data_IF_592055345334
#
_entry.id   IF_592055345334
#
_cell.length_a   1.000
_cell.length_b   1.000
_cell.length_c   1.000
_cell.angle_alpha   90.00
_cell.angle_beta   90.00
_cell.angle_gamma   90.00
#
_symmetry.space_group_name_H-M   'P 1'
#
loop_
_entity.id
_entity.type
_entity.pdbx_description
1 polymer ?
#
# COMPACT_ATOMS: atom_id res chain seq x y z
N UNK A 1 -55.63 19.82 25.84
CA UNK A 1 -56.36 20.10 24.95
C UNK A 1 -55.68 19.59 23.63
N UNK A 2 -56.26 18.62 22.72
CA UNK A 2 -56.24 18.06 21.83
C UNK A 2 -55.86 19.36 20.28
N UNK A 3 -55.36 18.54 19.41
CA UNK A 3 -55.39 18.91 17.76
C UNK A 3 -53.80 18.33 16.80
N UNK A 4 -54.04 17.47 16.09
CA UNK A 4 -54.64 16.91 15.24
C UNK A 4 -54.49 17.62 14.58
N UNK A 5 -53.67 16.49 12.70
CA UNK A 5 -53.61 16.60 11.86
C UNK A 5 -52.86 15.52 10.86
N UNK A 6 -53.65 14.32 10.67
CA UNK A 6 -52.94 13.72 9.50
C UNK A 6 -53.54 14.14 8.08
N UNK A 7 -52.80 13.32 7.18
CA UNK A 7 -53.67 13.07 5.79
C UNK A 7 -53.03 13.48 4.68
N UNK A 8 -52.39 12.38 3.31
CA UNK A 8 -52.62 11.76 3.13
C UNK A 8 -51.42 10.95 2.26
N UNK A 9 -51.31 9.41 1.90
CA UNK A 9 -50.39 9.44 1.07
C UNK A 9 -51.30 8.79 -1.00
N UNK A 10 -50.44 9.11 -1.66
CA UNK A 10 -51.12 8.32 -3.07
C UNK A 10 -50.24 7.21 -3.61
N UNK A 11 -50.44 6.42 -3.92
CA UNK A 11 -49.78 5.25 -4.47
C UNK A 11 -50.46 5.20 -6.01
N UNK A 12 -49.33 4.45 -6.75
CA UNK A 12 -50.01 4.58 -8.10
C UNK A 12 -49.07 3.01 -8.87
N UNK A 13 -49.65 2.12 -9.32
CA UNK A 13 -49.09 0.77 -9.38
C UNK A 13 -48.70 0.71 -10.80
N UNK A 14 -47.89 -0.55 -11.21
CA UNK A 14 -47.17 -0.45 -12.18
C UNK A 14 -47.78 -1.05 -13.55
N UNK A 15 -47.38 -1.01 -14.66
CA UNK A 15 -47.18 -2.57 -15.63
C UNK A 15 -46.71 -2.63 -17.01
N UNK A 16 -45.69 -3.79 -16.73
CA UNK A 16 -45.05 -4.38 -17.90
C UNK A 16 -44.66 -3.79 -19.06
N UNK A 17 -43.56 -4.26 -19.93
CA UNK A 17 -43.10 -5.71 -19.69
C UNK A 17 -42.44 -5.97 -21.47
N UNK A 18 -41.41 -6.29 -21.91
CA UNK A 18 -41.50 -7.09 -23.55
C UNK A 18 -40.05 -7.67 -23.52
N UNK A 19 -39.87 -8.97 -23.37
CA UNK A 19 -38.43 -9.66 -23.74
C UNK A 19 -38.46 -9.71 -24.99
N UNK A 20 -37.25 -9.63 -25.69
CA UNK A 20 -36.72 -9.87 -26.84
C UNK A 20 -35.16 -10.53 -26.75
N UNK A 21 -35.09 -12.19 -27.40
CA UNK A 21 -34.32 -12.76 -27.66
C UNK A 21 -33.98 -12.47 -29.18
N UNK A 22 -32.87 -12.51 -29.27
CA UNK A 22 -31.75 -12.99 -30.25
C UNK A 22 -30.90 -13.77 -30.58
N UNK A 23 -30.92 -15.10 -30.82
CA UNK A 23 -29.70 -16.11 -31.18
C UNK A 23 -29.06 -15.93 -31.81
N UNK A 24 -27.43 -15.91 -32.05
CA UNK A 24 -27.00 -16.53 -33.26
C UNK A 24 -25.69 -17.52 -32.79
N UNK A 25 -26.11 -18.79 -33.08
CA UNK A 25 -25.38 -19.94 -33.12
C UNK A 25 -23.93 -19.74 -33.67
N UNK A 26 -22.99 -20.08 -34.11
CA UNK A 26 -21.74 -20.16 -34.54
C UNK A 26 -21.48 -21.75 -34.08
N UNK A 27 -21.70 -22.71 -35.37
CA UNK A 27 -21.01 -24.19 -35.35
C UNK A 27 -20.54 -23.96 -36.97
N UNK A 28 -19.08 -24.72 -36.84
CA UNK A 28 -18.98 -25.97 -37.26
C UNK A 28 -17.92 -25.23 -38.72
N UNK A 29 -17.05 -25.61 -38.87
CA UNK A 29 -16.55 -26.44 -40.41
C UNK A 29 -14.93 -26.25 -40.82
N UNK A 30 -14.21 -27.28 -41.03
CA UNK A 30 -12.92 -27.25 -41.42
C UNK A 30 -13.14 -27.74 -42.99
N UNK A 31 -12.37 -27.68 -44.11
CA UNK A 31 -11.05 -27.81 -44.12
C UNK A 31 -10.68 -27.12 -46.05
N UNK A 32 -9.70 -27.25 -45.87
CA UNK A 32 -8.77 -27.27 -47.51
C UNK A 32 -8.91 -26.83 -48.90
N UNK A 33 -7.93 -26.31 -49.32
CA UNK A 33 -8.54 -26.09 -51.17
C UNK A 33 -6.74 -24.70 -50.94
N UNK A 34 -6.00 -25.04 -52.37
CA UNK A 34 -4.40 -24.59 -52.30
C UNK A 34 -4.05 -23.35 -53.30
N UNK A 35 -2.71 -22.83 -53.23
CA UNK A 35 -2.06 -22.15 -54.26
C UNK A 35 -2.35 -20.59 -55.36
N UNK A 36 -1.59 -19.87 -55.24
CA UNK A 36 -0.59 -19.52 -55.00
C UNK A 36 -0.85 -17.61 -55.03
N UNK A 37 0.47 -16.93 -54.57
CA UNK A 37 0.60 -15.55 -54.64
C UNK A 37 1.66 -14.97 -53.83
N UNK A 38 2.85 -14.14 -54.54
CA UNK A 38 3.75 -13.59 -54.25
C UNK A 38 3.48 -12.05 -53.19
N UNK A 39 4.65 -12.40 -52.11
CA UNK A 39 5.21 -10.84 -52.48
C UNK A 39 4.52 -9.75 -51.53
N UNK A 40 4.77 -9.84 -49.95
CA UNK A 40 5.61 -8.48 -49.16
C UNK A 40 5.12 -8.96 -48.01
N UNK A 41 6.17 -9.47 -46.72
CA UNK A 41 6.27 -9.53 -45.47
C UNK A 41 6.81 -7.89 -44.81
N UNK A 42 5.50 -7.31 -45.09
CA UNK A 42 5.92 -5.93 -43.92
C UNK A 42 5.66 -6.53 -42.86
N UNK A 43 7.11 -6.86 -42.15
CA UNK A 43 7.49 -7.08 -40.82
C UNK A 43 7.04 -5.64 -40.15
N UNK A 44 6.08 -5.56 -39.27
CA UNK A 44 5.73 -4.44 -38.23
C UNK A 44 5.89 -5.65 -36.87
N UNK A 45 7.37 -4.91 -36.79
CA UNK A 45 7.75 -5.61 -35.45
C UNK A 45 6.49 -4.59 -34.49
N UNK A 46 6.41 -5.80 -34.38
CA UNK A 46 5.33 -5.05 -32.52
C UNK A 46 6.23 -4.38 -31.55
N UNK A 47 6.74 -3.49 -31.22
CA UNK A 47 7.81 -3.46 -29.93
C UNK A 47 7.65 -4.10 -29.13
N UNK A 48 8.71 -5.19 -28.90
CA UNK A 48 8.70 -6.35 -27.66
C UNK A 48 9.07 -4.95 -26.51
N UNK A 49 8.43 -5.10 -25.73
CA UNK A 49 7.91 -3.96 -24.59
C UNK A 49 9.13 -5.25 -24.12
N UNK A 50 10.64 -4.32 -23.64
CA UNK A 50 11.28 -5.45 -23.28
C UNK A 50 11.00 -5.39 -21.91
N UNK A 51 11.21 -6.82 -21.99
CA UNK A 51 11.03 -7.32 -20.37
C UNK A 51 12.31 -6.81 -19.74
N UNK A 52 12.51 -5.71 -19.24
CA UNK A 52 13.48 -5.18 -18.48
C UNK A 52 13.75 -6.76 -16.83
N UNK A 53 14.78 -7.55 -17.54
CA UNK A 53 15.08 -8.65 -16.65
C UNK A 53 15.60 -7.80 -15.35
N UNK A 54 14.31 -8.31 -14.49
CA UNK A 54 14.32 -7.70 -13.08
C UNK A 54 15.80 -8.77 -12.37
N UNK A 55 16.52 -7.92 -12.25
CA UNK A 55 17.95 -8.46 -10.83
C UNK A 55 17.14 -8.95 -10.01
N UNK A 56 17.30 -10.16 -9.79
CA UNK A 56 16.79 -10.92 -8.80
C UNK A 56 17.36 -10.43 -7.25
N UNK A 57 18.18 -10.00 -7.60
CA UNK A 57 19.17 -9.77 -6.13
C UNK A 57 18.86 -8.35 -5.49
N UNK A 58 18.32 -7.34 -6.29
CA UNK A 58 17.47 -6.04 -5.76
C UNK A 58 16.29 -5.92 -5.78
N UNK A 59 15.62 -5.15 -5.33
CA UNK A 59 14.11 -5.16 -5.12
C UNK A 59 13.68 -4.30 -6.19
N UNK A 60 12.77 -4.44 -7.11
CA UNK A 60 12.44 -4.06 -8.46
C UNK A 60 11.95 -2.79 -8.38
N UNK A 61 12.20 -1.94 -9.14
CA UNK A 61 11.72 -0.47 -9.24
C UNK A 61 12.61 0.79 -8.01
N UNK A 62 13.27 -0.11 -7.44
CA UNK A 62 14.46 0.99 -6.83
C UNK A 62 15.75 0.96 -7.10
N UNK A 63 15.78 2.46 -7.48
CA UNK A 63 17.22 2.77 -7.94
C UNK A 63 18.47 2.48 -6.80
N UNK A 64 19.72 2.65 -7.86
CA UNK A 64 20.72 2.10 -6.80
C UNK A 64 20.79 3.37 -5.40
N UNK A 65 20.68 4.70 -5.70
CA UNK A 65 20.75 5.29 -4.66
C UNK A 65 20.11 5.14 -3.20
N UNK A 66 18.88 3.95 -3.31
CA UNK A 66 17.86 3.72 -2.19
C UNK A 66 18.57 2.25 -2.09
N UNK A 67 18.76 1.46 -3.07
CA UNK A 67 19.37 -0.11 -2.97
C UNK A 67 20.27 -0.23 -1.71
N UNK A 68 21.21 1.26 -1.87
CA UNK A 68 22.67 1.05 -1.32
C UNK A 68 22.01 1.19 0.48
N UNK A 69 21.28 1.94 0.57
CA UNK A 69 20.74 2.43 1.84
C UNK A 69 20.04 1.12 2.75
N UNK A 70 19.44 0.09 1.83
CA UNK A 70 18.67 -1.10 2.39
C UNK A 70 19.97 -1.61 3.04
N UNK A 71 20.33 -2.37 4.30
CA UNK A 71 21.77 -3.02 5.24
C UNK A 71 21.09 -4.20 4.11
N UNK A 72 22.95 -4.48 3.94
CA UNK A 72 23.10 -5.71 3.25
C UNK A 72 22.79 -6.87 3.93
N UNK A 73 22.67 -7.16 5.43
CA UNK A 73 22.31 -7.81 6.38
C UNK A 73 20.31 -7.82 6.60
N UNK A 74 19.58 -7.21 5.67
CA UNK A 74 18.43 -6.87 6.20
C UNK A 74 17.71 -8.26 4.99
N UNK A 75 17.14 -8.86 5.18
CA UNK A 75 16.64 -10.25 4.39
C UNK A 75 14.55 -10.09 4.28
N UNK A 76 14.01 -8.90 4.88
CA UNK A 76 13.09 -8.46 4.50
C UNK A 76 13.02 -6.99 4.51
N UNK A 77 12.02 -6.87 3.17
CA UNK A 77 12.27 -5.10 2.70
C UNK A 77 10.25 -5.17 2.32
N UNK A 78 9.82 -3.98 2.89
CA UNK A 78 8.65 -3.60 3.35
C UNK A 78 8.33 -2.28 1.92
N UNK A 79 8.63 -2.94 0.32
CA UNK A 79 8.22 -1.65 -0.42
C UNK A 79 7.08 -1.21 -0.50
N UNK A 80 7.09 0.60 -0.31
CA UNK A 80 5.78 1.15 -0.28
C UNK A 80 6.18 1.95 -1.77
N UNK A 81 5.44 1.70 -2.96
CA UNK A 81 5.46 2.18 -4.39
C UNK A 81 4.34 3.32 -4.46
N UNK A 82 4.41 4.94 -3.86
CA UNK A 82 3.35 5.95 -4.10
C UNK A 82 3.26 6.12 -5.81
N UNK A 83 2.11 6.28 -6.30
CA UNK A 83 1.73 6.12 -7.70
C UNK A 83 2.36 7.31 -8.45
N UNK A 84 2.54 8.99 -7.34
CA UNK A 84 2.98 9.72 -7.94
C UNK A 84 3.56 10.95 -6.55
N UNK A 85 4.73 11.85 -6.98
CA UNK A 85 4.61 12.52 -5.87
C UNK A 85 3.56 13.45 -5.55
N UNK A 86 2.74 13.81 -5.65
CA UNK A 86 1.78 14.19 -5.60
C UNK A 86 0.42 13.53 -5.01
N UNK A 87 0.44 12.24 -5.74
CA UNK A 87 -0.82 10.74 -5.10
C UNK A 87 -0.90 10.59 -3.79
N UNK A 88 -1.92 10.49 -3.33
CA UNK A 88 -1.99 9.45 -2.13
C UNK A 88 -2.27 8.26 -1.88
N UNK A 89 -2.10 7.53 -3.02
CA UNK A 89 -2.27 6.06 -3.81
C UNK A 89 -0.92 5.32 -4.32
N UNK A 90 -0.56 4.25 -3.09
CA UNK A 90 0.33 3.67 -3.01
C UNK A 90 0.63 1.97 -3.17
N UNK A 91 1.36 1.33 -3.50
CA UNK A 91 1.47 -0.33 -3.35
C UNK A 91 2.07 -1.04 -1.95
N UNK A 92 1.98 -1.08 -1.06
CA UNK A 92 3.08 -2.00 -0.35
C UNK A 92 3.05 -3.34 -0.89
N UNK A 93 4.22 -3.67 -0.44
CA UNK A 93 4.97 -4.94 -1.34
C UNK A 93 6.05 -5.45 -0.21
N UNK A 94 5.74 -7.04 0.29
CA UNK A 94 6.81 -7.78 0.59
C UNK A 94 7.64 -8.45 0.41
N UNK A 95 9.01 -8.07 0.26
CA UNK A 95 9.99 -9.49 -0.39
C UNK A 95 10.71 -9.89 0.87
N UNK A 96 10.91 -11.13 0.66
CA UNK A 96 11.47 -11.44 1.80
C UNK A 96 12.98 -12.12 0.54
N UNK A 97 14.04 -12.08 1.15
CA UNK A 97 15.71 -12.81 0.68
C UNK A 97 15.92 -13.86 1.24
N UNK A 98 15.58 -15.25 -0.05
CA UNK A 98 16.45 -16.23 -0.15
C UNK A 98 17.47 -16.47 -0.71
N UNK A 99 18.59 -17.39 -0.14
CA UNK A 99 19.87 -16.84 -0.53
C UNK A 99 20.66 -15.46 -1.12
N UNK A 100 20.56 -14.88 -2.05
CA UNK A 100 20.83 -13.83 -2.42
C UNK A 100 19.79 -12.72 -3.37
N UNK A 101 18.90 -13.72 -3.58
CA UNK A 101 17.95 -13.27 -4.38
C UNK A 101 16.63 -12.92 -3.76
N UNK A 102 15.96 -11.24 -3.79
CA UNK A 102 14.68 -11.33 -3.47
C UNK A 102 13.57 -11.56 -3.70
N UNK A 103 12.85 -12.67 -3.10
CA UNK A 103 11.23 -13.06 -3.51
C UNK A 103 10.26 -12.18 -3.05
N UNK A 104 9.14 -11.75 -4.13
CA UNK A 104 7.99 -10.69 -3.58
C UNK A 104 6.71 -12.08 -3.31
N UNK A 105 6.75 -11.90 -1.76
CA UNK A 105 5.74 -12.14 -0.96
C UNK A 105 4.46 -12.36 -1.24
N UNK A 106 4.07 -11.28 -1.12
CA UNK A 106 2.78 -10.69 -1.30
C UNK A 106 2.78 -8.94 -1.19
N UNK A 107 1.74 -8.35 -2.17
CA UNK A 107 1.05 -7.01 -2.09
C UNK A 107 -0.25 -6.48 -1.73
N UNK A 108 -0.55 -5.68 -1.28
CA UNK A 108 -1.53 -5.05 -1.33
C UNK A 108 -1.88 -3.41 -1.74
N UNK A 109 -2.42 -2.94 -2.04
CA UNK A 109 -3.11 -1.40 -2.32
C UNK A 109 -3.16 -0.79 -0.58
N UNK A 110 -2.31 0.30 -0.63
CA UNK A 110 -2.43 0.95 0.48
C UNK A 110 -2.35 2.59 -0.29
N UNK A 111 -2.30 3.62 0.71
CA UNK A 111 -2.35 5.22 0.52
C UNK A 111 -1.47 5.48 2.08
N UNK A 112 -0.94 6.74 1.50
CA UNK A 112 0.12 7.63 1.72
C UNK A 112 -0.21 8.56 1.96
N UNK A 113 0.60 9.34 2.51
CA UNK A 113 0.40 11.01 2.74
C UNK A 113 -0.36 11.67 1.94
N UNK A 114 -1.79 12.66 2.35
CA UNK A 114 -2.65 12.77 1.30
C UNK A 114 -2.05 13.81 0.19
N UNK A 115 -0.99 14.68 0.73
CA UNK A 115 -0.11 15.28 -0.72
C UNK A 115 0.96 14.69 -1.12
N UNK A 116 1.07 13.78 -0.91
CA UNK A 116 2.36 12.71 -1.60
C UNK A 116 3.41 12.61 -0.62
N UNK A 117 4.56 12.78 -1.55
CA UNK A 117 5.73 12.34 -1.12
C UNK A 117 6.92 13.40 -0.73
N UNK A 118 7.80 13.42 -0.20
CA UNK A 118 8.93 14.28 -0.19
C UNK A 118 9.92 13.66 0.55
N UNK A 119 11.33 14.43 0.26
CA UNK A 119 12.31 14.06 0.75
C UNK A 119 13.03 14.97 1.65
N UNK A 120 12.11 15.99 1.98
CA UNK A 120 12.00 17.48 2.89
C UNK A 120 11.11 16.98 4.04
N UNK A 121 10.70 15.76 4.60
CA UNK A 121 9.77 15.45 5.55
C UNK A 121 9.46 16.99 6.43
N UNK A 122 8.30 17.58 7.01
CA UNK A 122 8.35 18.54 8.34
C UNK A 122 7.01 18.61 8.93
N UNK A 123 6.90 18.18 9.65
CA UNK A 123 5.66 18.26 10.50
C UNK A 123 4.35 18.73 10.24
N UNK A 124 3.00 18.28 10.05
CA UNK A 124 1.93 19.19 9.42
C UNK A 124 2.22 18.95 7.72
N UNK A 125 3.39 18.64 7.25
CA UNK A 125 3.29 19.14 5.21
C UNK A 125 2.19 18.00 5.24
N UNK A 126 1.92 16.87 5.48
CA UNK A 126 0.73 16.05 4.62
C UNK A 126 1.31 15.22 3.82
N UNK A 127 2.45 15.12 3.94
CA UNK A 127 2.99 14.05 2.95
C UNK A 127 4.29 12.68 3.47
N UNK A 128 4.29 12.04 2.52
CA UNK A 128 5.02 10.71 3.53
C UNK A 128 6.54 11.04 3.45
N UNK A 129 7.68 10.90 4.19
CA UNK A 129 9.20 10.76 3.81
C UNK A 129 9.37 9.53 2.84
N UNK A 130 10.20 10.35 1.90
CA UNK A 130 10.82 9.33 0.96
C UNK A 130 11.94 8.76 1.70
N UNK A 131 12.27 7.35 1.78
CA UNK A 131 13.76 6.68 1.87
C UNK A 131 13.20 5.52 2.53
N UNK A 132 14.55 4.99 2.75
CA UNK A 132 14.72 3.50 3.59
C UNK A 132 14.61 3.87 5.21
N UNK A 133 14.04 3.08 5.98
CA UNK A 133 14.06 3.01 7.59
C UNK A 133 13.65 1.68 7.92
N UNK A 134 14.10 1.42 9.64
CA UNK A 134 14.17 -0.05 10.26
C UNK A 134 12.93 0.25 10.57
N UNK A 135 12.03 -1.25 10.82
CA UNK A 135 10.95 -1.60 11.22
C UNK A 135 11.14 -2.64 12.84
N UNK A 136 11.12 -2.12 13.71
CA UNK A 136 11.46 -2.34 14.79
C UNK A 136 10.64 -2.91 15.82
N UNK A 137 9.11 -1.89 16.20
CA UNK A 137 8.59 -2.49 17.09
C UNK A 137 7.12 -2.21 16.46
N UNK A 138 6.00 -2.92 16.95
CA UNK A 138 4.37 -2.78 16.54
C UNK A 138 3.70 -2.68 18.26
N UNK A 139 2.39 -2.02 17.56
CA UNK A 139 1.62 -2.01 18.54
C UNK A 139 0.32 -1.65 18.28
N UNK A 140 -0.86 -1.46 19.43
CA UNK A 140 -2.02 -0.75 18.36
C UNK A 140 -2.89 -0.69 19.85
N UNK A 141 -4.58 -0.73 19.52
CA UNK A 141 -5.61 -0.88 20.37
C UNK A 141 -5.65 -2.40 20.76
N UNK A 142 -5.26 -2.66 19.42
CA UNK A 142 -5.71 -4.80 19.64
C UNK A 142 -4.91 -5.39 20.22
N UNK A 143 -5.46 -6.65 20.96
CA UNK A 143 -4.61 -7.24 21.41
C UNK A 143 -3.62 -8.09 19.87
N UNK A 144 -2.64 -7.99 20.64
CA UNK A 144 -1.33 -8.89 19.51
C UNK A 144 -1.99 -10.22 18.57
N UNK A 145 -1.96 -10.08 17.38
CA UNK A 145 -2.35 -10.87 16.75
C UNK A 145 -1.51 -12.13 16.54
N UNK A 146 -0.65 -11.90 17.27
CA UNK A 146 0.55 -13.29 16.88
C UNK A 146 2.04 -12.20 16.41
N UNK A 147 2.35 -11.10 16.51
CA UNK A 147 3.30 -10.28 15.76
C UNK A 147 4.85 -11.09 16.20
N UNK A 148 5.65 -11.05 15.55
CA UNK A 148 7.10 -10.90 15.92
C UNK A 148 7.52 -9.97 16.38
N UNK A 149 7.57 -8.66 15.33
CA UNK A 149 8.20 -7.88 16.39
C UNK A 149 7.70 -7.70 17.96
N UNK A 150 8.41 -6.81 18.85
CA UNK A 150 8.09 -6.11 20.05
C UNK A 150 6.16 -5.55 19.96
N UNK A 151 5.54 -5.58 20.71
CA UNK A 151 3.94 -5.83 20.42
C UNK A 151 3.42 -4.77 21.85
N UNK A 152 3.54 -3.85 21.87
CA UNK A 152 2.85 -3.06 22.79
C UNK A 152 1.43 -2.45 22.31
N UNK A 153 0.37 -3.20 23.12
CA UNK A 153 -0.85 -3.29 23.57
C UNK A 153 -0.91 -2.05 24.22
N UNK A 154 -1.68 -0.55 23.96
CA UNK A 154 -2.35 0.24 24.65
C UNK A 154 -3.49 0.99 24.29
N UNK A 155 -4.51 1.14 24.85
CA UNK A 155 -5.77 2.56 24.88
C UNK A 155 -5.32 3.24 24.29
N UNK A 156 -3.90 3.58 24.32
CA UNK A 156 -3.60 5.44 24.25
C UNK A 156 -2.81 5.31 22.62
N UNK A 157 -3.26 4.41 22.28
CA UNK A 157 -3.10 4.16 20.30
C UNK A 157 -4.25 4.60 19.52
N UNK A 158 -5.35 5.42 20.52
CA UNK A 158 -7.15 5.10 20.10
C UNK A 158 -6.89 6.01 19.51
N UNK A 159 -7.43 6.74 17.89
CA UNK A 159 -8.20 7.52 17.61
C UNK A 159 -8.99 8.32 18.16
N UNK A 160 -8.61 9.97 18.25
CA UNK A 160 -9.61 10.94 18.92
C UNK A 160 -11.20 10.51 18.36
N UNK A 161 -11.67 10.29 18.99
CA UNK A 161 -13.40 10.05 19.08
C UNK A 161 -14.14 11.49 18.29
N UNK A 162 -13.91 12.64 18.31
CA UNK A 162 -13.90 13.41 17.61
C UNK A 162 -13.71 13.49 15.69
N UNK A 163 -12.72 12.77 15.53
CA UNK A 163 -12.32 12.11 14.41
C UNK A 163 -13.56 11.34 13.69
N UNK A 164 -13.77 11.71 12.36
CA UNK A 164 -14.72 10.98 11.72
C UNK A 164 -14.95 9.52 12.09
N UNK A 165 -15.57 8.81 12.09
CA UNK A 165 -15.42 7.21 12.35
C UNK A 165 -14.99 6.13 11.44
N UNK A 166 -14.88 6.40 10.24
CA UNK A 166 -13.28 5.97 9.75
C UNK A 166 -12.17 5.83 10.29
N UNK A 167 -12.13 6.68 10.92
CA UNK A 167 -10.68 6.78 11.31
C UNK A 167 -10.58 6.54 12.92
N UNK A 168 -11.64 5.75 13.15
CA UNK A 168 -11.41 5.65 14.77
C UNK A 168 -10.68 3.91 14.73
N UNK A 169 -10.57 3.46 13.90
CA UNK A 169 -9.78 2.09 14.26
C UNK A 169 -8.58 2.39 13.36
N UNK A 170 -7.97 3.38 12.98
CA UNK A 170 -6.36 3.86 11.92
C UNK A 170 -5.34 2.85 12.95
N UNK A 171 -5.30 2.95 14.39
CA UNK A 171 -4.58 2.58 15.16
C UNK A 171 -4.55 1.62 15.66
N UNK A 172 -5.84 0.49 15.14
CA UNK A 172 -6.26 -1.29 16.23
C UNK A 172 -4.59 -1.70 15.84
N UNK A 173 -3.75 -1.54 15.39
CA UNK A 173 -2.45 -2.47 14.63
C UNK A 173 -1.92 -1.23 14.17
N UNK A 174 -0.27 -1.29 14.74
CA UNK A 174 0.67 -0.42 14.28
C UNK A 174 1.74 -0.88 13.93
N UNK A 175 2.66 -0.65 13.15
CA UNK A 175 4.09 -1.30 12.62
C UNK A 175 4.71 0.22 12.56
N UNK A 176 5.72 0.36 13.61
CA UNK A 176 6.40 1.50 13.26
C UNK A 176 7.34 1.46 12.39
N UNK A 177 7.13 2.76 11.40
CA UNK A 177 8.48 3.13 10.94
C UNK A 177 9.52 4.29 11.48
N UNK A 178 10.75 3.77 11.83
CA UNK A 178 11.96 4.41 12.36
C UNK A 178 12.07 5.54 11.73
N UNK A 179 11.53 6.36 11.20
CA UNK A 179 11.95 8.03 11.22
C UNK A 179 11.41 8.98 12.21
N UNK A 180 13.02 9.68 12.54
CA UNK A 180 12.61 10.44 14.02
C UNK A 180 11.86 10.11 15.21
N UNK A 181 12.04 8.83 15.51
CA UNK A 181 11.97 8.31 16.98
C UNK A 181 13.46 7.37 17.30
N UNK A 182 12.90 7.23 18.99
CA UNK A 182 13.65 6.20 19.28
C UNK A 182 13.28 4.93 19.18
N UNK A 183 14.17 3.49 18.13
CA UNK A 183 14.06 2.77 17.98
C UNK A 183 14.00 1.73 19.40
N UNK A 184 13.25 0.25 19.80
CA UNK A 184 13.45 -0.38 20.65
C UNK A 184 11.98 0.25 21.56
N UNK A 185 11.62 1.82 21.22
CA UNK A 185 10.14 1.61 22.32
C UNK A 185 9.13 1.64 21.79
N UNK A 186 7.82 1.45 22.74
CA UNK A 186 6.49 1.44 21.75
C UNK A 186 6.15 2.56 20.47
N UNK A 187 5.39 2.54 19.50
CA UNK A 187 5.17 3.03 18.60
C UNK A 187 4.79 4.00 18.85
N UNK A 188 4.13 4.83 20.22
CA UNK A 188 3.54 5.79 20.96
C UNK A 188 4.65 6.32 21.41
N UNK A 189 5.63 6.19 21.66
CA UNK A 189 6.92 6.97 22.37
C UNK A 189 6.88 8.41 21.31
N UNK A 190 6.60 9.57 22.39
CA UNK A 190 6.53 10.89 21.54
C UNK A 190 8.24 11.50 21.27
N UNK A 191 9.18 10.90 21.31
CA UNK A 191 10.81 10.88 21.94
C UNK A 191 10.83 11.33 19.91
N UNK A 192 11.50 12.24 19.54
CA UNK A 192 11.83 12.79 18.24
C UNK A 192 13.26 13.54 18.42
N UNK A 193 14.06 12.32 18.13
CA UNK A 193 15.51 13.01 18.13
C UNK A 193 16.05 14.62 17.57
N UNK A 194 15.38 14.28 16.31
CA UNK A 194 15.78 15.45 14.91
C UNK A 194 14.87 16.41 15.25
N UNK A 195 13.97 16.52 16.28
CA UNK A 195 13.22 17.70 16.86
C UNK A 195 11.48 17.74 16.37
N UNK A 196 10.98 17.97 17.09
CA UNK A 196 9.38 18.27 16.19
C UNK A 196 8.78 18.92 14.80
N UNK A 197 9.97 19.60 14.34
CA UNK A 197 9.98 20.41 13.22
C UNK A 197 10.20 19.53 11.81
N UNK A 198 10.71 18.20 12.08
CA UNK A 198 11.13 17.06 10.70
C UNK A 198 10.21 15.72 11.06
N UNK A 199 8.50 16.28 12.04
CA UNK A 199 7.41 15.18 12.35
C UNK A 199 8.00 14.11 12.77
N UNK A 200 7.54 13.13 12.77
CA UNK A 200 7.43 11.83 13.48
C UNK A 200 6.24 11.28 13.46
N UNK A 201 5.99 9.68 14.32
CA UNK A 201 4.96 8.89 14.14
C UNK A 201 4.37 8.53 13.03
N UNK A 202 5.12 8.01 11.88
CA UNK A 202 4.97 7.56 10.99
C UNK A 202 5.18 6.00 11.45
N UNK A 203 3.97 5.01 10.98
CA UNK A 203 3.45 4.44 10.71
C UNK A 203 3.27 3.48 9.73
N UNK A 204 3.22 2.19 9.35
CA UNK A 204 1.85 1.51 9.14
C UNK A 204 1.12 0.78 9.66
N UNK A 205 -0.46 1.36 9.46
CA UNK A 205 -1.17 0.99 10.26
C UNK A 205 -2.54 0.52 9.12
N UNK A 206 -3.83 0.86 10.16
CA UNK A 206 -5.07 0.68 9.54
C UNK A 206 -5.58 0.97 8.27
N UNK A 207 -6.00 0.28 7.21
CA UNK A 207 -6.70 1.85 5.90
C UNK A 207 -8.24 2.08 6.44
N UNK A 208 -8.16 3.45 6.50
CA UNK A 208 -9.20 4.15 6.34
C UNK A 208 -10.02 4.80 4.98
N UNK A 209 -9.25 4.59 3.72
CA UNK A 209 -9.78 4.45 2.56
C UNK A 209 -9.37 5.91 1.83
N UNK A 210 -8.59 6.73 2.50
CA UNK A 210 -7.98 7.88 1.75
C UNK A 210 -6.44 7.92 2.01
N UNK A 211 -5.97 9.61 1.85
CA UNK A 211 -4.45 9.80 1.95
C UNK A 211 -4.85 10.09 3.44
N UNK A 212 -3.62 9.26 4.17
CA UNK A 212 -3.33 9.81 5.44
C UNK A 212 -2.55 11.49 6.12
N UNK A 213 -1.97 11.34 7.31
CA UNK A 213 -1.51 12.99 7.05
C UNK A 213 -0.03 12.65 6.93
N UNK A 214 0.72 11.40 7.03
CA UNK A 214 2.29 10.67 6.50
C UNK A 214 2.06 9.35 6.39
N UNK A 215 1.48 8.67 7.09
CA UNK A 215 1.69 7.23 7.37
C UNK A 215 1.48 6.77 5.85
N UNK A 216 1.60 5.13 6.04
CA UNK A 216 1.32 4.08 4.96
C UNK A 216 0.03 3.42 5.59
N UNK A 217 -1.35 3.47 5.08
CA UNK A 217 -2.02 2.76 5.27
C UNK A 217 -2.84 2.09 4.65
N UNK A 218 -2.80 0.39 5.04
CA UNK A 218 -2.98 -0.63 4.11
C UNK A 218 -4.08 -1.35 5.16
N UNK A 219 -4.93 -2.37 4.22
CA UNK A 219 -6.10 -3.36 4.94
C UNK A 219 -5.51 -4.37 6.02
N UNK A 220 -6.36 -4.01 7.11
CA UNK A 220 -6.47 -4.85 8.34
C UNK A 220 -5.69 -6.62 7.93
N UNK A 221 -6.60 -6.88 6.94
CA UNK A 221 -5.75 -8.28 6.51
C UNK A 221 -4.35 -8.49 6.20
N UNK A 222 -3.80 -7.21 5.69
CA UNK A 222 -2.88 -6.67 5.16
C UNK A 222 -1.54 -6.54 6.58
N UNK A 223 -2.30 -5.89 7.52
CA UNK A 223 -1.60 -5.41 8.99
C UNK A 223 -1.00 -6.75 9.62
N UNK A 224 -2.15 -7.48 9.49
CA UNK A 224 -2.18 -8.71 10.60
C UNK A 224 -0.99 -9.73 9.96
N UNK A 225 -1.23 -9.63 8.38
CA UNK A 225 0.10 -10.41 7.96
C UNK A 225 1.25 -9.76 7.99
N UNK A 226 1.58 -8.82 7.79
CA UNK A 226 2.95 -8.08 8.34
C UNK A 226 3.09 -8.42 9.41
N UNK A 227 1.95 -8.19 10.50
CA UNK A 227 2.85 -8.41 12.09
C UNK A 227 3.38 -9.96 12.02
N UNK A 228 2.48 -11.00 11.92
CA UNK A 228 2.73 -12.32 11.62
C UNK A 228 3.69 -12.88 11.21
N UNK A 229 4.47 -12.15 10.08
CA UNK A 229 5.68 -12.30 9.10
C UNK A 229 7.06 -11.29 9.61
N UNK A 230 7.21 -10.05 9.51
CA UNK A 230 8.00 -9.33 10.17
C UNK A 230 8.70 -9.91 10.81
N UNK A 231 10.02 -10.40 10.86
CA UNK A 231 10.81 -10.65 11.47
C UNK A 231 11.76 -10.14 12.27
N UNK A 232 11.99 -9.73 13.73
CA UNK A 232 12.87 -8.80 14.30
C UNK A 232 14.64 -9.13 13.69
N UNK A 233 14.88 -10.94 13.42
CA UNK A 233 15.87 -11.68 13.52
C UNK A 233 16.36 -11.55 12.22
N UNK A 234 15.11 -11.22 10.71
CA UNK A 234 15.51 -10.72 9.57
C UNK A 234 15.87 -9.32 9.27
N UNK A 235 15.89 -8.60 10.26
CA UNK A 235 16.10 -6.91 9.82
C UNK A 235 14.89 -5.92 9.38
N UNK A 236 13.60 -6.59 9.56
CA UNK A 236 12.86 -6.19 8.21
C UNK A 236 13.19 -4.30 8.05
N UNK A 237 13.28 -4.04 7.01
CA UNK A 237 13.30 -2.65 6.71
C UNK A 237 12.00 -1.93 5.63
N UNK A 238 11.41 -0.65 5.78
CA UNK A 238 10.94 -0.48 4.89
C UNK A 238 11.61 0.38 3.73
N UNK A 239 11.50 0.46 2.37
CA UNK A 239 11.82 1.25 1.48
C UNK A 239 10.53 2.21 0.75
N UNK A 240 10.68 3.53 0.50
CA UNK A 240 8.91 4.09 0.55
C UNK A 240 9.30 5.73 -0.19
N UNK A 241 8.87 5.74 -0.86
CA UNK A 241 8.35 6.84 -1.58
C UNK A 241 7.56 6.77 -2.57
N UNK A 242 7.04 7.69 -3.70
CA UNK A 242 6.41 7.73 -5.08
C UNK A 242 7.88 6.77 -6.16
N UNK A 243 7.12 6.55 -7.49
CA UNK A 243 8.03 5.75 -8.01
C UNK A 243 9.31 6.39 -8.75
N UNK A 244 9.12 7.84 -9.18
CA UNK A 244 9.74 8.65 -9.84
C UNK A 244 11.15 8.82 -8.18
N UNK A 245 10.76 9.39 -6.99
CA UNK A 245 12.06 9.06 -6.40
C UNK A 245 12.41 7.69 -6.13
N UNK A 246 11.74 6.85 -6.03
CA UNK A 246 12.39 5.88 -5.76
C UNK A 246 13.52 5.37 -6.97
N UNK A 247 13.36 5.36 -8.06
CA UNK A 247 13.84 5.41 -9.18
C UNK A 247 15.12 5.70 -9.64
N UNK A 248 15.39 7.13 -9.14
CA UNK A 248 16.23 8.23 -8.97
C UNK A 248 17.76 7.60 -8.91
N UNK A 249 18.19 7.86 -9.22
CA UNK A 249 19.64 7.79 -9.12
C UNK A 249 20.47 8.75 -7.64
N UNK A 250 20.02 9.46 -8.21
CA UNK A 250 20.57 10.32 -6.76
C UNK A 250 19.53 11.50 -5.98
#
# INVERSE_FOLDING_TARGET
>A
MRNGGTWRATVATAALGTLLAATLTACGGARDGARDGAGRDVGNSVPRRSAETTDPTRIPGVGDHWQRRIPADSRQVVAVYGDGEDSADSTVVLYTKRGTDWDRVRAWPAHNGKKGWTTDHREDDKRSPVGVFTLSDAGGVLKDPGARLPYTRSAAFAAPRWWAKSHWHDFDYVIAIDYNRVKGTPPNDPTRPEGDARGGSIWLHMDHGSGTSACVSLSESGMEYLLRTLDPDLRPVVVMGDKAHLKAAR
#
